data_IF_497767175366
#
_entry.id   IF_497767175366
#
_cell.length_a   1.000
_cell.length_b   1.000
_cell.length_c   1.000
_cell.angle_alpha   90.00
_cell.angle_beta   90.00
_cell.angle_gamma   90.00
#
_symmetry.space_group_name_H-M   'P 1'
#
loop_
_entity.id
_entity.type
_entity.pdbx_description
1 polymer ?
#
# COMPACT_ATOMS: atom_id res chain seq x y z
N UNK A 1 -13.49 15.27 -21.35
CA UNK A 1 -12.43 15.95 -20.96
C UNK A 1 -11.32 14.76 -19.84
N UNK A 2 -10.58 14.98 -20.02
CA UNK A 2 -9.53 14.05 -19.29
C UNK A 2 -9.85 14.79 -18.12
N UNK A 3 -9.06 13.77 -16.88
CA UNK A 3 -8.83 14.03 -15.62
C UNK A 3 -7.87 13.31 -15.42
N UNK A 4 -7.05 14.45 -15.00
CA UNK A 4 -5.35 14.42 -14.51
C UNK A 4 -5.39 13.32 -13.16
N UNK A 5 -4.51 12.63 -13.30
CA UNK A 5 -4.13 12.00 -12.28
C UNK A 5 -3.90 12.09 -10.34
N UNK A 6 -4.69 12.35 -9.85
CA UNK A 6 -4.15 12.79 -8.56
C UNK A 6 -3.04 11.84 -7.68
N UNK A 7 -1.87 12.58 -7.48
CA UNK A 7 -0.56 12.32 -6.98
C UNK A 7 -0.32 12.49 -5.44
N UNK A 8 0.11 11.34 -4.94
CA UNK A 8 0.22 11.62 -3.35
C UNK A 8 1.78 11.12 -3.54
N UNK A 9 2.45 11.96 -2.79
CA UNK A 9 3.71 11.49 -2.05
C UNK A 9 3.77 11.27 -0.81
N UNK A 10 4.45 10.21 -0.28
CA UNK A 10 4.17 9.66 0.98
C UNK A 10 5.89 9.88 1.72
N UNK A 11 6.44 9.89 2.75
CA UNK A 11 7.49 10.09 3.16
C UNK A 11 7.09 9.26 4.60
N UNK A 12 7.74 8.66 5.15
CA UNK A 12 7.43 7.69 6.01
C UNK A 12 8.86 7.09 6.85
N UNK A 13 9.23 7.63 7.86
CA UNK A 13 10.22 6.86 8.74
C UNK A 13 9.96 6.11 9.60
N UNK A 14 10.46 4.68 9.80
CA UNK A 14 9.84 3.74 10.47
C UNK A 14 10.98 2.98 11.19
N UNK A 15 10.60 2.60 12.81
CA UNK A 15 11.35 2.68 13.60
C UNK A 15 10.84 1.37 14.03
N UNK A 16 12.19 0.51 14.48
CA UNK A 16 11.73 -0.69 14.90
C UNK A 16 11.48 -1.16 16.37
N UNK A 17 11.39 -0.18 17.26
CA UNK A 17 11.64 0.62 18.31
C UNK A 17 9.78 0.39 18.33
N UNK A 18 9.48 1.12 17.53
CA UNK A 18 8.03 1.64 17.95
C UNK A 18 7.02 0.49 17.15
N UNK A 19 5.35 1.08 17.84
CA UNK A 19 4.16 0.24 17.06
C UNK A 19 3.74 1.24 15.27
N UNK A 20 3.28 0.22 15.06
CA UNK A 20 2.87 0.45 13.78
C UNK A 20 2.02 1.88 13.42
N UNK A 21 2.90 2.52 12.71
CA UNK A 21 1.90 3.91 12.96
C UNK A 21 0.79 3.83 11.42
N UNK A 22 -0.64 4.08 11.94
CA UNK A 22 -1.21 4.35 11.24
C UNK A 22 -1.16 5.66 10.42
N UNK A 23 -1.59 5.87 9.09
CA UNK A 23 -1.76 7.72 8.40
C UNK A 23 -3.07 7.43 7.60
N UNK A 24 -3.62 8.40 6.85
CA UNK A 24 -4.93 8.39 6.70
C UNK A 24 -4.47 9.92 5.27
N UNK A 25 -4.89 9.29 4.13
CA UNK A 25 -5.88 10.20 2.86
C UNK A 25 -6.42 10.03 2.72
N UNK A 26 -6.61 11.59 2.51
CA UNK A 26 -8.66 12.21 1.59
C UNK A 26 -8.53 12.12 0.53
N UNK A 27 -9.65 11.73 -0.35
CA UNK A 27 -9.30 11.35 -1.65
C UNK A 27 -10.09 12.53 -1.90
N UNK A 28 -9.79 13.11 -2.67
CA UNK A 28 -10.72 14.36 -3.69
C UNK A 28 -12.17 13.80 -3.61
N UNK A 29 -13.11 14.77 -3.59
CA UNK A 29 -14.46 14.61 -3.63
C UNK A 29 -14.98 14.37 -5.37
N UNK A 30 -14.34 14.58 -6.21
CA UNK A 30 -14.43 14.41 -7.00
C UNK A 30 -14.20 13.07 -7.81
N UNK A 31 -13.85 12.27 -7.07
CA UNK A 31 -13.43 10.88 -7.63
C UNK A 31 -14.62 10.17 -6.91
N UNK A 32 -15.83 10.84 -6.18
CA UNK A 32 -17.18 9.96 -5.78
C UNK A 32 -18.22 9.86 -7.13
N UNK A 33 -17.87 10.87 -8.24
CA UNK A 33 -18.78 10.28 -9.40
C UNK A 33 -18.66 9.14 -9.75
N UNK A 34 -17.47 8.25 -9.14
CA UNK A 34 -16.91 7.18 -10.00
C UNK A 34 -17.39 6.13 -9.14
N UNK A 35 -17.66 5.01 -9.07
CA UNK A 35 -17.76 3.74 -8.44
C UNK A 35 -16.80 2.69 -7.78
N UNK A 36 -15.64 3.71 -8.21
CA UNK A 36 -14.32 2.77 -8.17
C UNK A 36 -12.89 3.78 -8.45
N UNK A 37 -12.09 3.84 -8.25
CA UNK A 37 -10.81 4.07 -8.68
C UNK A 37 -9.61 2.73 -8.72
N UNK A 38 -8.50 3.38 -9.38
CA UNK A 38 -7.38 2.55 -9.35
C UNK A 38 -5.77 3.25 -9.06
N UNK A 39 -5.51 2.67 -7.91
CA UNK A 39 -4.29 3.11 -7.07
C UNK A 39 -3.41 3.03 -7.63
N UNK A 40 -2.49 3.42 -8.04
CA UNK A 40 -0.74 2.96 -8.62
C UNK A 40 -0.16 3.73 -8.20
N UNK A 41 1.46 2.47 -7.99
CA UNK A 41 2.47 2.91 -7.36
C UNK A 41 3.27 2.90 -8.57
N UNK A 42 3.78 4.10 -8.60
CA UNK A 42 4.87 4.76 -9.64
C UNK A 42 6.36 4.53 -9.13
N UNK A 43 6.43 4.58 -7.46
CA UNK A 43 8.07 4.33 -7.24
C UNK A 43 8.05 4.35 -6.20
N UNK A 44 8.85 3.98 -5.44
CA UNK A 44 9.63 3.31 -4.38
C UNK A 44 10.98 4.06 -4.16
N UNK A 45 11.22 4.80 -3.08
CA UNK A 45 13.19 4.55 -2.11
C UNK A 45 12.94 4.48 -0.86
N UNK A 46 13.51 2.81 -0.96
CA UNK A 46 13.70 2.63 0.36
C UNK A 46 15.04 2.22 0.93
N UNK A 47 15.48 2.96 1.97
CA UNK A 47 16.86 2.79 2.24
C UNK A 47 17.61 1.66 2.71
N UNK A 48 16.79 0.46 3.56
CA UNK A 48 16.55 -0.87 3.36
C UNK A 48 15.59 -1.88 3.33
N UNK A 49 16.84 -2.54 1.87
CA UNK A 49 15.65 -3.07 1.27
C UNK A 49 16.08 -4.61 1.65
N UNK A 50 17.18 -4.81 2.79
CA UNK A 50 17.43 -6.28 3.66
C UNK A 50 15.93 -6.84 3.89
N UNK A 51 14.90 -5.83 4.35
CA UNK A 51 13.68 -6.27 5.10
C UNK A 51 12.42 -6.84 3.75
N UNK A 52 11.35 -7.42 4.27
CA UNK A 52 10.46 -6.97 3.66
C UNK A 52 9.50 -5.92 4.23
N UNK A 53 9.57 -4.98 3.03
CA UNK A 53 8.61 -3.94 3.64
C UNK A 53 6.73 -3.65 2.91
N UNK A 54 5.48 -3.57 3.43
CA UNK A 54 4.51 -3.65 2.64
C UNK A 54 3.96 -2.44 2.64
N UNK A 55 3.11 -1.49 2.14
CA UNK A 55 2.02 -1.16 2.11
C UNK A 55 1.15 -1.81 2.41
N UNK A 56 -0.07 -1.59 3.54
CA UNK A 56 -1.21 -1.90 4.03
C UNK A 56 -2.67 -0.75 3.85
N UNK A 57 -3.49 -1.38 3.18
CA UNK A 57 -4.34 -0.64 2.89
C UNK A 57 -6.24 -0.77 3.14
N UNK A 58 -6.98 -0.33 4.07
CA UNK A 58 -8.14 -0.85 4.91
C UNK A 58 -9.38 -0.64 3.67
N UNK A 59 -9.10 -0.43 2.73
CA UNK A 59 -9.79 -0.35 1.14
C UNK A 59 -10.03 -1.45 0.62
N UNK A 60 -9.12 -2.36 0.76
CA UNK A 60 -9.15 -3.88 0.33
C UNK A 60 -10.43 -4.16 0.34
N UNK A 61 -10.77 -5.27 -0.70
CA UNK A 61 -12.02 -6.16 -0.44
C UNK A 61 -11.86 -7.46 0.01
N UNK A 62 -10.61 -8.13 -0.32
CA UNK A 62 -11.00 -9.30 -0.53
C UNK A 62 -9.64 -9.90 0.75
N UNK A 63 -10.07 -10.83 1.48
CA UNK A 63 -9.08 -11.61 1.86
C UNK A 63 -8.20 -12.37 1.71
N UNK A 64 -7.00 -12.53 2.68
CA UNK A 64 -5.65 -12.96 2.20
C UNK A 64 -5.30 -14.02 3.63
N UNK A 65 -5.22 -14.92 3.61
CA UNK A 65 -4.15 -15.67 4.60
C UNK A 65 -3.09 -16.68 4.13
N UNK A 66 -2.40 -16.49 5.61
CA UNK A 66 -1.11 -17.29 5.21
C UNK A 66 -0.84 -19.01 5.14
N UNK A 67 -0.53 -19.72 4.62
CA UNK A 67 -0.38 -20.99 4.08
C UNK A 67 0.58 -21.50 4.52
N UNK A 68 1.24 -20.58 5.50
CA UNK A 68 2.87 -21.50 5.80
C UNK A 68 2.79 -22.83 7.01
N UNK A 69 3.64 -23.62 6.54
CA UNK A 69 4.33 -24.74 7.08
C UNK A 69 4.12 -24.47 8.70
N UNK A 70 4.74 -23.52 9.34
CA UNK A 70 4.84 -23.12 10.56
C UNK A 70 3.32 -22.94 11.26
N UNK A 71 3.31 -24.21 12.11
CA UNK A 71 1.33 -23.61 12.05
C UNK A 71 1.04 -22.28 13.20
N UNK A 72 2.36 -21.50 14.07
CA UNK A 72 2.38 -20.02 14.83
C UNK A 72 1.93 -18.84 13.68
N UNK A 73 2.51 -19.30 12.39
CA UNK A 73 2.15 -18.34 11.34
C UNK A 73 0.88 -18.58 10.26
N UNK A 74 0.86 -20.07 10.55
CA UNK A 74 -0.48 -20.33 9.68
C UNK A 74 -1.74 -19.68 10.01
N UNK A 75 -2.31 -18.92 9.28
CA UNK A 75 -3.62 -18.64 9.36
C UNK A 75 -3.55 -16.83 9.62
N UNK A 76 -2.47 -16.31 9.64
CA UNK A 76 -2.08 -15.28 9.44
C UNK A 76 -3.01 -14.00 8.63
N UNK A 77 -3.94 -13.42 8.76
CA UNK A 77 -4.40 -12.49 7.51
C UNK A 77 -3.30 -11.53 6.60
N UNK A 78 -3.56 -11.59 5.51
CA UNK A 78 -3.11 -10.38 4.77
C UNK A 78 -3.59 -9.86 4.03
N UNK A 79 -5.06 -9.98 4.22
CA UNK A 79 -5.78 -9.09 3.73
C UNK A 79 -6.18 -7.47 3.63
N UNK A 80 -5.14 -6.95 3.77
CA UNK A 80 -4.84 -5.20 3.22
C UNK A 80 -3.36 -5.25 2.99
N UNK A 81 -2.38 -6.16 2.64
CA UNK A 81 -1.33 -5.61 1.68
C UNK A 81 -2.07 -5.36 0.68
N UNK A 82 -1.29 -4.62 0.24
CA UNK A 82 -1.67 -3.33 -1.25
C UNK A 82 -0.34 -3.34 -1.93
N UNK A 83 1.08 -3.09 -1.80
CA UNK A 83 2.12 -3.08 -2.68
C UNK A 83 2.86 -3.48 -1.95
N UNK A 84 4.49 -4.23 -2.32
CA UNK A 84 5.10 -4.80 -1.80
C UNK A 84 6.52 -3.59 -2.16
N UNK A 85 6.71 -2.94 -1.32
CA UNK A 85 7.81 -1.71 -1.35
C UNK A 85 9.13 -2.15 -1.65
N UNK A 86 9.47 -3.51 -0.87
CA UNK A 86 10.60 -3.45 -1.41
C UNK A 86 11.25 -4.16 -2.58
N UNK A 87 10.36 -5.21 -2.93
CA UNK A 87 10.02 -5.85 -4.52
C UNK A 87 9.74 -4.94 -5.83
N UNK A 88 9.66 -3.58 -5.42
CA UNK A 88 9.41 -2.39 -6.56
C UNK A 88 10.81 -1.92 -7.41
N UNK A 89 10.84 -2.35 -8.58
CA UNK A 89 11.67 -1.70 -9.98
C UNK A 89 10.95 -0.46 -10.39
N UNK A 90 11.75 0.37 -10.47
CA UNK A 90 11.67 1.27 -11.80
C UNK A 90 11.98 0.82 -13.04
N UNK A 91 11.53 1.11 -14.19
CA UNK A 91 11.54 0.90 -15.49
C UNK A 91 10.61 -0.91 -15.52
N UNK A 92 10.08 -0.94 -14.67
CA UNK A 92 9.29 -2.52 -15.08
C UNK A 92 8.35 -2.52 -16.32
N UNK A 93 8.12 -3.26 -17.00
CA UNK A 93 7.36 -3.87 -17.67
C UNK A 93 5.82 -3.64 -17.23
N UNK A 94 5.55 -4.16 -16.23
CA UNK A 94 3.82 -4.18 -15.46
C UNK A 94 3.93 -3.05 -14.38
N UNK A 95 2.45 -2.46 -14.61
CA UNK A 95 2.28 -1.59 -13.50
C UNK A 95 1.95 -2.03 -12.35
N UNK A 96 2.39 -1.57 -11.13
CA UNK A 96 1.44 -2.16 -9.94
C UNK A 96 0.64 -1.73 -9.60
N UNK A 97 -0.69 -1.82 -9.81
CA UNK A 97 -1.99 -1.08 -9.19
C UNK A 97 -3.29 -1.91 -8.78
N UNK A 98 -3.96 -1.31 -8.39
CA UNK A 98 -5.15 -2.15 -7.37
C UNK A 98 -6.30 -1.44 -7.35
N UNK A 99 -7.42 -1.68 -8.12
CA UNK A 99 -9.00 -1.27 -8.27
C UNK A 99 -9.85 -0.94 -6.91
N UNK A 100 -10.19 -0.25 -6.08
CA UNK A 100 -10.49 0.09 -5.22
C UNK A 100 -12.14 0.61 -5.44
N UNK A 101 -13.16 0.19 -4.17
CA UNK A 101 -14.34 0.89 -3.91
C UNK A 101 -14.03 2.37 -3.58
N UNK A 102 -14.70 3.12 -4.53
CA UNK A 102 -14.62 4.31 -3.87
C UNK A 102 -14.81 5.07 -2.17
N UNK A 103 -13.90 5.73 -1.42
CA UNK A 103 -14.29 6.00 -0.09
C UNK A 103 -13.66 7.44 -0.20
N UNK A 104 -13.77 8.16 0.74
CA UNK A 104 -13.86 9.62 0.91
C UNK A 104 -12.01 9.57 2.16
N UNK A 105 -11.64 8.66 2.71
CA UNK A 105 -10.76 8.44 3.21
C UNK A 105 -9.94 7.10 2.97
N UNK A 106 -8.79 6.73 2.75
CA UNK A 106 -7.50 5.48 3.02
C UNK A 106 -7.00 5.51 3.92
N UNK A 107 -6.91 4.83 4.71
CA UNK A 107 -6.00 4.33 5.98
C UNK A 107 -4.92 3.48 5.55
N UNK A 108 -4.01 3.96 5.69
CA UNK A 108 -2.35 3.38 5.42
C UNK A 108 -1.69 2.67 6.09
N UNK A 109 -1.16 2.11 6.38
CA UNK A 109 0.18 1.35 7.41
C UNK A 109 0.92 0.53 6.48
N UNK A 110 2.40 0.47 7.49
CA UNK A 110 3.24 -0.16 6.39
C UNK A 110 4.11 -1.35 7.55
N UNK A 111 4.12 -2.62 6.93
CA UNK A 111 4.20 -3.70 7.89
C UNK A 111 5.41 -4.34 7.27
N UNK A 112 6.20 -5.64 7.79
CA UNK A 112 6.75 -6.50 7.46
C UNK A 112 5.55 -8.02 6.54
N UNK A 113 6.11 -8.88 6.00
CA UNK A 113 5.68 -9.92 5.45
C UNK A 113 3.89 -10.50 6.51
N UNK A 114 4.75 -10.50 7.46
CA UNK A 114 4.03 -11.32 8.95
C UNK A 114 2.96 -10.21 9.29
N UNK A 115 2.85 -9.17 8.70
CA UNK A 115 1.94 -7.90 9.37
C UNK A 115 2.69 -7.49 10.60
N UNK A 116 3.53 -7.44 11.09
CA UNK A 116 3.97 -6.81 12.17
C UNK A 116 4.93 -5.33 11.82
N UNK A 117 5.78 -5.11 13.23
CA UNK A 117 6.55 -3.63 12.48
C UNK A 117 7.53 -4.56 11.76
N UNK A 118 8.36 -3.39 10.73
CA UNK A 118 9.42 -3.32 10.13
C UNK A 118 10.60 -4.33 11.50
N UNK A 119 11.55 -4.68 10.95
CA UNK A 119 12.47 -5.37 12.52
C UNK A 119 13.78 -4.19 12.53
N UNK A 120 13.70 -3.41 11.75
CA UNK A 120 15.10 -2.62 11.04
C UNK A 120 14.65 -1.17 10.27
N UNK A 121 15.03 -0.04 11.58
CA UNK A 121 14.66 1.21 10.78
C UNK A 121 15.20 1.65 9.21
N UNK A 122 13.97 2.46 8.73
CA UNK A 122 14.48 2.55 7.43
C UNK A 122 13.40 3.74 7.07
N UNK A 123 13.62 4.19 6.30
CA UNK A 123 12.70 5.44 5.13
C UNK A 123 12.27 5.06 3.92
N UNK A 124 11.13 5.24 3.72
CA UNK A 124 10.38 4.69 3.19
C UNK A 124 9.60 6.22 1.63
N UNK A 125 9.74 6.05 0.73
CA UNK A 125 9.34 7.30 0.16
C UNK A 125 8.89 6.68 -0.84
N UNK A 126 7.30 6.91 -1.32
CA UNK A 126 6.61 6.28 -2.71
C UNK A 126 5.73 7.76 -2.99
N UNK A 127 5.80 7.15 -4.22
CA UNK A 127 4.46 7.78 -5.09
C UNK A 127 3.50 7.39 -5.61
N UNK A 128 2.27 7.58 -5.26
CA UNK A 128 0.97 6.78 -5.62
C UNK A 128 0.66 7.95 -6.30
N UNK A 129 0.13 7.33 -7.48
CA UNK A 129 -1.22 8.08 -8.22
C UNK A 129 -2.85 7.11 -8.57
N UNK A 130 -3.33 8.16 -8.04
CA UNK A 130 -5.16 8.17 -8.34
C UNK A 130 -5.66 8.32 -9.28
N UNK A 131 -6.52 7.44 -10.10
CA UNK A 131 -7.18 7.45 -11.15
C UNK A 131 -8.81 6.82 -11.36
N UNK A 132 -9.77 7.60 -11.87
CA UNK A 132 -11.07 7.26 -11.55
C UNK A 132 -11.30 6.20 -12.61
N UNK A 133 -11.98 5.06 -11.77
CA UNK A 133 -12.43 3.68 -13.07
C UNK A 133 -13.40 3.57 -12.80
N UNK A 134 -13.89 3.18 -13.88
CA UNK A 134 -15.34 2.51 -14.18
C UNK A 134 -15.62 1.18 -15.11
N UNK A 135 -16.42 0.41 -14.60
CA UNK A 135 -16.19 -0.79 -14.72
C UNK A 135 -17.38 -1.20 -15.50
#
# INVERSE_FOLDING_TARGET
MNILPYRIIINRHLYANRDIQYFNINIPKFFANYKYFKIILKDVSCDNRSQDVWLNCDALTYNQVSQHTDPAIRGIFLEKFLFNLTAFREGGSQSHYVILPYRDTLKFWITNIMGAKPGMDCTVVMILEIEPYDI
#
